data_IF_579779072666
#
_entry.id   IF_579779072666
#
_cell.length_a   1.000
_cell.length_b   1.000
_cell.length_c   1.000
_cell.angle_alpha   90.00
_cell.angle_beta   90.00
_cell.angle_gamma   90.00
#
_symmetry.space_group_name_H-M   'P 1'
#
loop_
_entity.id
_entity.type
_entity.pdbx_description
1 polymer ?
#
# COMPACT_ATOMS: atom_id res chain seq x y z
N UNK A 1 -66.90 -45.60 -38.86
CA UNK A 1 -66.28 -43.86 -38.88
C UNK A 1 -66.04 -42.94 -37.64
N UNK A 2 -65.02 -42.89 -37.38
CA UNK A 2 -64.12 -41.99 -36.37
C UNK A 2 -62.86 -41.89 -36.49
N UNK A 3 -62.17 -40.98 -37.10
CA UNK A 3 -60.93 -40.45 -37.18
C UNK A 3 -60.55 -39.79 -36.26
N UNK A 4 -59.75 -40.26 -35.41
CA UNK A 4 -58.35 -39.43 -34.19
C UNK A 4 -57.15 -39.33 -34.64
N UNK A 5 -56.91 -37.74 -35.31
CA UNK A 5 -55.65 -37.61 -35.79
C UNK A 5 -54.98 -36.16 -34.80
N UNK A 6 -53.81 -37.03 -33.82
CA UNK A 6 -53.09 -35.91 -32.82
C UNK A 6 -51.68 -35.64 -33.60
N UNK A 7 -51.78 -34.29 -34.25
CA UNK A 7 -50.72 -33.50 -34.23
C UNK A 7 -50.10 -32.48 -33.71
N UNK A 8 -49.75 -33.24 -32.52
CA UNK A 8 -48.57 -32.13 -31.47
C UNK A 8 -47.48 -31.82 -32.26
N UNK A 9 -47.43 -30.55 -32.72
CA UNK A 9 -45.65 -30.38 -33.31
C UNK A 9 -45.08 -30.00 -32.24
N UNK A 10 -44.01 -30.55 -31.71
CA UNK A 10 -43.11 -29.50 -30.53
C UNK A 10 -42.16 -28.79 -31.28
N UNK A 11 -42.47 -27.32 -31.14
CA UNK A 11 -41.65 -26.61 -31.80
C UNK A 11 -40.08 -26.52 -31.16
N UNK A 12 -38.87 -27.44 -31.88
CA UNK A 12 -38.03 -27.36 -31.69
C UNK A 12 -37.09 -25.86 -31.57
N UNK A 13 -36.82 -25.29 -30.39
CA UNK A 13 -35.99 -23.94 -30.45
C UNK A 13 -34.89 -24.15 -31.16
N UNK A 14 -34.13 -23.54 -32.48
CA UNK A 14 -33.11 -23.78 -32.84
C UNK A 14 -32.16 -23.64 -32.43
N UNK A 15 -31.17 -24.79 -32.48
CA UNK A 15 -29.55 -24.57 -31.72
C UNK A 15 -29.20 -23.64 -32.05
N UNK A 16 -29.21 -22.34 -32.70
CA UNK A 16 -28.48 -21.32 -32.96
C UNK A 16 -29.32 -20.57 -32.15
N UNK A 17 -30.23 -20.16 -31.72
CA UNK A 17 -30.69 -19.69 -30.45
C UNK A 17 -30.07 -19.83 -29.43
N UNK A 18 -30.70 -21.08 -28.46
CA UNK A 18 -29.93 -21.48 -27.66
C UNK A 18 -28.65 -20.95 -27.24
N UNK A 19 -27.66 -21.56 -28.62
CA UNK A 19 -26.31 -21.29 -28.44
C UNK A 19 -25.84 -19.42 -28.03
N UNK A 20 -26.55 -18.58 -28.92
CA UNK A 20 -26.74 -17.45 -28.87
C UNK A 20 -26.66 -16.54 -27.41
N UNK A 21 -28.32 -17.15 -26.84
CA UNK A 21 -28.21 -17.23 -25.77
C UNK A 21 -27.74 -17.43 -24.32
N UNK A 22 -26.77 -18.83 -24.54
CA UNK A 22 -25.89 -18.83 -23.93
C UNK A 22 -24.59 -18.09 -23.85
N UNK A 23 -24.54 -17.79 -24.97
CA UNK A 23 -23.39 -16.55 -25.22
C UNK A 23 -23.73 -15.27 -24.60
N UNK A 24 -24.46 -14.90 -25.03
CA UNK A 24 -24.99 -13.54 -24.32
C UNK A 24 -25.28 -13.89 -22.68
N UNK A 25 -25.25 -14.99 -22.06
CA UNK A 25 -25.39 -14.84 -20.48
C UNK A 25 -23.91 -14.43 -20.06
N UNK A 26 -22.94 -15.93 -20.92
CA UNK A 26 -21.94 -15.96 -20.78
C UNK A 26 -20.95 -14.49 -20.49
N UNK A 27 -21.33 -13.32 -21.58
CA UNK A 27 -20.65 -12.25 -21.37
C UNK A 27 -21.07 -11.65 -20.59
N UNK A 28 -22.68 -11.46 -20.34
CA UNK A 28 -22.78 -10.96 -19.64
C UNK A 28 -22.30 -10.89 -18.12
N UNK A 29 -22.37 -12.56 -17.58
CA UNK A 29 -21.62 -13.21 -16.23
C UNK A 29 -20.05 -12.74 -15.87
N UNK A 30 -19.59 -12.56 -17.26
CA UNK A 30 -18.27 -12.42 -17.62
C UNK A 30 -17.65 -11.01 -17.54
N UNK A 31 -18.90 -9.80 -18.04
CA UNK A 31 -18.41 -8.30 -17.61
C UNK A 31 -18.94 -7.84 -15.98
N UNK A 32 -20.00 -8.67 -16.09
CA UNK A 32 -20.24 -8.54 -14.18
C UNK A 32 -19.54 -9.20 -13.26
N UNK A 33 -18.73 -9.74 -13.33
CA UNK A 33 -18.27 -10.63 -12.29
C UNK A 33 -17.40 -9.93 -11.56
N UNK A 34 -16.39 -8.79 -12.16
CA UNK A 34 -15.69 -7.85 -11.33
C UNK A 34 -16.24 -6.88 -10.32
N UNK A 35 -17.55 -6.33 -11.38
CA UNK A 35 -18.32 -5.38 -10.44
C UNK A 35 -18.96 -6.62 -9.07
N UNK A 36 -19.55 -7.60 -9.45
CA UNK A 36 -19.75 -8.46 -8.50
C UNK A 36 -18.95 -8.76 -7.17
N UNK A 37 -17.48 -9.09 -7.91
CA UNK A 37 -16.40 -9.10 -6.79
C UNK A 37 -16.52 -8.67 -5.81
N UNK A 38 -16.20 -6.95 -6.75
CA UNK A 38 -16.17 -5.56 -6.04
C UNK A 38 -16.79 -5.27 -4.75
N UNK A 39 -18.42 -5.75 -5.04
CA UNK A 39 -19.79 -5.37 -4.42
C UNK A 39 -19.32 -6.40 -2.92
N UNK A 40 -18.72 -7.58 -3.49
CA UNK A 40 -18.53 -8.82 -2.54
C UNK A 40 -18.21 -8.65 -1.80
N UNK A 41 -16.35 -7.81 -1.94
CA UNK A 41 -15.50 -7.67 -1.05
C UNK A 41 -15.71 -6.63 -0.28
N UNK A 42 -16.38 -5.40 -0.63
CA UNK A 42 -17.39 -4.14 0.64
C UNK A 42 -17.59 -4.94 1.29
N UNK A 43 -18.43 -6.45 1.57
CA UNK A 43 -19.05 -7.09 2.80
C UNK A 43 -17.83 -7.63 3.40
N UNK A 44 -16.90 -7.86 2.95
CA UNK A 44 -16.01 -8.41 3.50
C UNK A 44 -14.99 -8.20 4.46
N UNK A 45 -15.13 -9.09 5.85
CA UNK A 45 -13.85 -8.93 6.82
C UNK A 45 -12.57 -8.74 6.36
N UNK A 46 -12.13 -7.90 6.61
CA UNK A 46 -10.36 -7.53 6.14
C UNK A 46 -9.69 -8.88 6.12
N UNK A 47 -9.64 -9.60 7.32
CA UNK A 47 -9.15 -11.15 7.89
C UNK A 47 -9.29 -12.32 6.33
N UNK A 48 -10.80 -11.73 5.91
CA UNK A 48 -11.14 -12.72 4.44
C UNK A 48 -11.01 -12.02 3.52
N UNK A 49 -10.60 -11.27 3.35
CA UNK A 49 -9.93 -9.90 1.72
C UNK A 49 -8.31 -10.75 2.05
N UNK A 50 -8.20 -10.70 3.07
CA UNK A 50 -6.45 -11.65 2.58
C UNK A 50 -6.22 -12.66 3.11
N UNK A 51 -7.10 -13.44 3.30
CA UNK A 51 -7.22 -14.90 3.11
C UNK A 51 -6.14 -15.74 1.92
N UNK A 52 -5.38 -16.41 1.86
CA UNK A 52 -4.96 -17.29 0.84
C UNK A 52 -4.97 -18.99 1.73
N UNK A 53 -6.15 -19.78 0.23
CA UNK A 53 -6.28 -19.16 -1.16
C UNK A 53 -7.37 -18.21 -0.72
N UNK A 54 -7.66 -17.62 -1.82
CA UNK A 54 -8.85 -16.38 -2.03
C UNK A 54 -10.47 -16.80 -1.60
N UNK A 55 -10.80 -16.59 -0.68
CA UNK A 55 -12.34 -16.72 -0.35
C UNK A 55 -13.28 -16.05 -1.63
N UNK A 56 -13.94 -16.91 -2.42
CA UNK A 56 -14.32 -16.18 -3.29
C UNK A 56 -16.61 -15.89 -2.85
N UNK A 57 -16.68 -16.77 -1.92
CA UNK A 57 -17.71 -16.33 -1.74
C UNK A 57 -17.96 -16.43 0.25
N UNK A 58 -18.30 -15.42 1.07
CA UNK A 58 -18.31 -15.48 2.12
C UNK A 58 -19.10 -16.49 3.20
N UNK A 59 -18.80 -16.72 4.38
CA UNK A 59 -19.54 -17.26 5.41
C UNK A 59 -20.69 -16.22 5.68
N UNK A 60 -21.34 -16.48 6.59
CA UNK A 60 -22.27 -15.43 7.24
C UNK A 60 -21.62 -14.84 8.23
N UNK A 61 -20.31 -15.42 8.88
CA UNK A 61 -19.74 -14.70 10.23
C UNK A 61 -18.57 -13.57 8.99
N UNK A 62 -18.21 -13.98 7.84
CA UNK A 62 -17.40 -12.98 7.18
C UNK A 62 -18.01 -12.39 6.78
N UNK A 63 -19.18 -11.65 6.90
CA UNK A 63 -19.86 -10.34 6.03
C UNK A 63 -19.69 -9.21 7.58
N UNK A 64 -19.42 -8.13 7.05
CA UNK A 64 -19.15 -7.00 8.21
C UNK A 64 -19.89 -5.63 6.94
N UNK A 65 -20.78 -5.03 7.77
CA UNK A 65 -20.96 -3.85 7.53
C UNK A 65 -20.11 -2.44 8.11
N UNK A 66 -19.19 -3.03 9.11
CA UNK A 66 -18.20 -2.09 9.55
C UNK A 66 -17.66 -0.80 8.47
N UNK A 67 -16.99 -1.43 6.79
CA UNK A 67 -16.78 -0.38 6.52
C UNK A 67 -17.62 0.28 5.59
N UNK A 68 -18.82 0.92 6.08
CA UNK A 68 -19.73 1.66 5.87
C UNK A 68 -19.96 2.81 6.99
N UNK A 69 -20.12 1.93 7.95
CA UNK A 69 -20.08 2.64 9.38
C UNK A 69 -19.22 3.63 9.64
N UNK A 70 -17.63 2.96 9.55
CA UNK A 70 -16.65 3.72 9.39
C UNK A 70 -16.18 4.57 8.60
N UNK A 71 -17.42 4.92 7.58
CA UNK A 71 -17.45 6.17 6.56
C UNK A 71 -17.67 7.28 7.37
N UNK A 72 -17.20 8.22 7.73
CA UNK A 72 -17.45 9.23 8.17
C UNK A 72 -17.61 10.85 7.47
N UNK A 73 -17.93 11.82 7.97
CA UNK A 73 -17.76 13.15 7.02
C UNK A 73 -17.03 13.20 6.64
N UNK A 74 -15.94 12.81 6.36
CA UNK A 74 -14.95 12.88 5.46
C UNK A 74 -15.21 12.45 3.88
N UNK A 75 -15.90 11.46 3.91
CA UNK A 75 -16.07 10.46 2.48
C UNK A 75 -16.77 10.97 1.42
N UNK A 76 -17.81 11.81 2.11
CA UNK A 76 -18.31 13.01 0.99
C UNK A 76 -17.33 13.68 0.96
N UNK A 77 -16.61 14.68 1.53
CA UNK A 77 -15.61 15.03 0.99
C UNK A 77 -14.48 14.83 0.34
N UNK A 78 -14.53 13.23 0.27
CA UNK A 78 -13.81 12.38 -1.12
C UNK A 78 -13.88 12.68 -1.76
N UNK A 79 -15.04 12.08 -2.26
CA UNK A 79 -16.00 12.43 -3.50
C UNK A 79 -16.10 13.42 -4.13
N UNK A 80 -16.54 14.66 -3.17
CA UNK A 80 -16.64 15.82 -3.88
C UNK A 80 -15.47 16.17 -4.25
N UNK A 81 -14.02 16.14 -3.28
CA UNK A 81 -12.55 16.62 -4.23
C UNK A 81 -12.83 15.87 -5.24
N UNK A 82 -12.45 14.48 -5.78
CA UNK A 82 -12.43 13.95 -7.36
C UNK A 82 -13.59 14.17 -8.34
N UNK A 83 -14.90 14.33 -7.59
CA UNK A 83 -16.24 15.01 -8.92
C UNK A 83 -15.35 16.57 -9.39
N UNK A 84 -15.00 17.50 -8.30
CA UNK A 84 -14.70 19.31 -8.47
C UNK A 84 -13.98 18.62 -9.59
N UNK A 85 -12.24 17.98 -9.16
CA UNK A 85 -11.05 17.83 -9.97
C UNK A 85 -11.24 17.78 -11.36
N UNK A 86 -12.21 16.61 -11.63
CA UNK A 86 -12.77 15.56 -12.60
C UNK A 86 -13.15 16.53 -13.54
N UNK A 87 -14.79 17.30 -13.36
CA UNK A 87 -15.59 17.96 -13.82
C UNK A 87 -14.47 19.28 -14.14
N UNK A 88 -13.79 20.08 -13.52
CA UNK A 88 -12.84 20.98 -13.93
C UNK A 88 -12.24 20.76 -14.77
N UNK A 89 -11.48 19.80 -15.02
CA UNK A 89 -10.22 19.27 -15.82
C UNK A 89 -11.02 18.77 -16.84
N UNK A 90 -12.17 17.97 -17.41
CA UNK A 90 -12.98 17.65 -18.11
C UNK A 90 -13.55 19.11 -18.61
N UNK A 91 -13.91 20.34 -18.11
CA UNK A 91 -14.26 21.70 -18.60
C UNK A 91 -13.10 22.31 -19.54
N UNK A 92 -11.96 22.00 -18.92
CA UNK A 92 -10.70 22.86 -19.34
C UNK A 92 -10.23 22.12 -20.56
N UNK A 93 -10.38 20.83 -20.67
CA UNK A 93 -10.06 19.60 -21.90
C UNK A 93 -10.84 20.60 -22.99
N UNK A 94 -11.94 20.40 -22.94
CA UNK A 94 -13.39 20.95 -23.81
C UNK A 94 -13.06 22.07 -23.88
N UNK A 95 -13.05 23.22 -23.46
CA UNK A 95 -12.67 24.60 -23.44
C UNK A 95 -11.49 25.07 -24.50
N UNK A 96 -10.09 24.03 -24.33
CA UNK A 96 -8.95 24.47 -24.95
C UNK A 96 -8.95 23.49 -26.17
N UNK A 97 -9.46 22.38 -25.81
CA UNK A 97 -9.68 21.17 -27.23
C UNK A 97 -10.30 21.31 -28.28
N UNK A 98 -11.76 21.86 -28.23
CA UNK A 98 -12.41 22.10 -28.76
C UNK A 98 -11.97 23.14 -30.00
N UNK A 99 -11.11 24.78 -29.59
CA UNK A 99 -11.01 25.42 -30.87
C UNK A 99 -9.79 25.04 -31.15
N UNK A 100 -8.86 24.61 -30.33
CA UNK A 100 -7.96 23.84 -30.95
C UNK A 100 -7.59 22.44 -32.41
N UNK A 101 -9.20 21.59 -31.79
CA UNK A 101 -9.43 20.84 -32.82
C UNK A 101 -10.28 21.70 -34.21
N UNK A 102 -11.15 22.28 -34.12
CA UNK A 102 -11.20 23.50 -34.73
C UNK A 102 -10.54 23.76 -36.27
N UNK A 103 -9.33 24.66 -34.98
CA UNK A 103 -8.42 25.30 -36.08
C UNK A 103 -7.79 23.79 -36.99
N UNK A 104 -7.20 23.21 -36.43
CA UNK A 104 -6.50 21.65 -36.87
C UNK A 104 -7.67 21.09 -38.23
N UNK A 105 -8.94 21.26 -38.01
CA UNK A 105 -9.47 21.23 -39.00
C UNK A 105 -9.93 22.14 -40.27
N UNK A 106 -10.02 22.99 -40.24
CA UNK A 106 -10.49 23.98 -40.73
C UNK A 106 -9.75 25.41 -40.87
N UNK A 107 -9.00 25.58 -40.33
CA UNK A 107 -7.97 27.04 -40.29
C UNK A 107 -6.79 26.23 -41.36
N UNK A 108 -6.20 26.67 -42.50
CA UNK A 108 -4.89 26.20 -42.66
C UNK A 108 -3.92 26.59 -42.25
N UNK A 109 -3.59 25.65 -41.21
CA UNK A 109 -2.43 26.53 -40.29
C UNK A 109 -0.68 25.82 -41.04
N UNK A 110 0.25 26.69 -41.19
CA UNK A 110 1.74 26.52 -41.30
C UNK A 110 1.78 25.16 -40.40
N UNK A 111 2.16 24.07 -40.88
CA UNK A 111 2.82 23.38 -40.29
C UNK A 111 1.66 21.95 -39.32
N UNK A 112 0.53 21.98 -39.68
CA UNK A 112 -0.61 21.63 -39.48
C UNK A 112 -0.17 19.69 -38.87
N UNK A 113 0.67 19.18 -39.58
CA UNK A 113 0.87 18.14 -39.66
C UNK A 113 2.46 17.21 -38.70
N UNK A 114 3.13 18.60 -38.55
CA UNK A 114 3.93 18.60 -37.48
C UNK A 114 3.29 18.70 -35.79
N UNK A 115 2.17 19.40 -36.28
CA UNK A 115 1.60 19.50 -34.90
C UNK A 115 0.50 17.96 -34.22
N UNK A 116 0.10 18.07 -35.36
CA UNK A 116 -0.61 16.58 -35.44
C UNK A 116 0.61 15.50 -35.07
N UNK A 117 1.77 15.18 -35.45
CA UNK A 117 2.58 14.24 -35.12
C UNK A 117 3.28 14.84 -33.93
N UNK A 118 2.80 15.98 -33.22
CA UNK A 118 3.64 15.71 -32.00
C UNK A 118 2.64 15.83 -30.71
N UNK A 119 1.04 15.98 -31.11
CA UNK A 119 -0.06 15.60 -30.58
C UNK A 119 -0.34 13.91 -29.80
N UNK A 120 0.12 12.95 -31.68
CA UNK A 120 0.38 11.77 -31.45
C UNK A 120 1.28 11.22 -30.45
N UNK A 121 2.37 11.75 -30.37
CA UNK A 121 3.68 11.48 -29.71
C UNK A 121 3.01 11.64 -28.43
N UNK A 122 2.86 12.21 -28.04
CA UNK A 122 2.22 12.72 -26.89
C UNK A 122 0.76 11.53 -26.33
N UNK A 123 0.10 11.75 -26.92
CA UNK A 123 -0.81 10.72 -27.03
C UNK A 123 -1.08 8.64 -26.73
N UNK A 124 0.97 8.98 -27.50
CA UNK A 124 1.24 7.45 -27.39
C UNK A 124 1.95 7.12 -26.13
N UNK A 125 2.61 8.25 -25.73
CA UNK A 125 3.52 8.48 -24.72
C UNK A 125 3.62 7.80 -23.58
N UNK A 126 3.88 6.93 -22.15
CA UNK A 126 3.25 6.24 -21.47
C UNK A 126 3.42 7.16 -20.63
N UNK A 127 2.05 7.72 -19.72
CA UNK A 127 1.95 9.28 -19.00
C UNK A 127 2.13 9.07 -17.82
N UNK A 128 2.47 7.58 -17.56
CA UNK A 128 3.24 7.04 -16.17
C UNK A 128 4.80 7.24 -15.79
N UNK A 129 5.34 7.11 -17.31
CA UNK A 129 6.22 8.10 -17.30
C UNK A 129 6.93 9.99 -16.95
N UNK A 130 5.75 9.90 -17.23
CA UNK A 130 5.69 11.39 -17.41
C UNK A 130 5.94 11.85 -15.47
N UNK A 131 5.01 10.81 -14.46
CA UNK A 131 4.80 10.92 -12.90
C UNK A 131 6.11 11.90 -12.45
N UNK A 132 7.35 11.06 -12.38
CA UNK A 132 8.26 11.49 -11.88
C UNK A 132 8.82 13.17 -12.10
N UNK A 133 8.69 13.55 -13.13
CA UNK A 133 8.92 15.09 -14.02
C UNK A 133 7.54 16.12 -13.43
N UNK A 134 6.11 15.63 -13.64
CA UNK A 134 5.28 16.21 -12.98
C UNK A 134 5.55 16.36 -11.46
N UNK A 135 6.08 15.55 -11.14
CA UNK A 135 6.16 15.68 -9.26
C UNK A 135 7.21 16.59 -8.92
N UNK A 136 8.19 16.47 -9.59
CA UNK A 136 9.56 17.53 -9.96
C UNK A 136 8.87 19.19 -10.37
N UNK A 137 7.86 19.36 -10.88
CA UNK A 137 7.06 20.52 -11.02
C UNK A 137 6.51 21.35 -10.25
N UNK A 138 5.40 20.14 -9.90
CA UNK A 138 4.54 20.39 -8.66
C UNK A 138 5.31 20.90 -7.54
N UNK A 139 6.45 20.20 -7.11
CA UNK A 139 7.37 20.72 -6.27
C UNK A 139 7.82 21.78 -6.52
N UNK A 140 8.62 22.25 -7.60
CA UNK A 140 9.29 23.69 -7.91
C UNK A 140 8.32 24.92 -8.06
N UNK A 141 7.30 24.67 -8.57
CA UNK A 141 6.15 25.54 -8.07
C UNK A 141 5.48 25.64 -6.97
N UNK A 142 5.42 24.81 -5.39
CA UNK A 142 4.66 24.63 -4.53
C UNK A 142 3.80 24.55 -4.54
N UNK A 143 3.09 24.10 -5.56
CA UNK A 143 1.38 23.59 -5.52
C UNK A 143 0.74 22.43 -5.14
N UNK A 144 1.59 21.67 -4.36
CA UNK A 144 1.53 20.42 -3.99
C UNK A 144 0.24 20.37 -2.82
N UNK A 145 -0.73 19.32 -2.76
CA UNK A 145 -1.87 19.03 -1.90
C UNK A 145 -2.93 20.86 -2.52
N UNK A 146 -2.95 20.75 -3.35
CA UNK A 146 -3.78 21.95 -4.04
C UNK A 146 -4.77 21.18 -4.81
N UNK A 147 -6.05 21.69 -5.56
CA UNK A 147 -6.54 21.18 -6.53
C UNK A 147 -5.78 21.55 -7.82
N UNK A 148 -5.31 22.30 -8.22
CA UNK A 148 -4.24 22.78 -9.04
C UNK A 148 -3.09 21.79 -9.57
N UNK A 149 -2.92 20.82 -8.22
CA UNK A 149 -1.74 20.23 -8.64
C UNK A 149 -2.20 18.80 -8.94
N UNK A 150 -3.67 18.48 -8.99
CA UNK A 150 -3.99 17.23 -10.01
C UNK A 150 -4.64 18.07 -11.26
N UNK A 151 -5.37 19.09 -11.55
CA UNK A 151 -6.32 19.82 -12.07
C UNK A 151 -5.64 19.78 -13.45
N UNK A 152 -4.38 20.71 -13.49
CA UNK A 152 -3.08 20.57 -14.41
C UNK A 152 -3.22 20.01 -14.92
N UNK A 153 -2.22 18.45 -14.47
CA UNK A 153 -1.82 17.29 -15.02
C UNK A 153 -3.23 16.80 -15.88
N UNK A 154 -4.18 16.89 -15.19
CA UNK A 154 -5.15 15.88 -15.62
C UNK A 154 -5.88 16.27 -16.74
N UNK A 155 -5.66 17.90 -17.27
CA UNK A 155 -6.22 18.51 -18.26
C UNK A 155 -4.69 18.54 -19.38
N UNK A 156 -4.08 18.37 -19.30
CA UNK A 156 -2.34 18.44 -19.94
C UNK A 156 -2.25 17.25 -20.72
N UNK A 157 -2.54 15.86 -19.60
CA UNK A 157 -2.54 14.69 -19.95
C UNK A 157 -3.97 14.29 -21.08
N UNK A 158 -4.53 14.68 -20.83
CA UNK A 158 -6.19 14.17 -21.46
C UNK A 158 -6.70 15.38 -22.63
N UNK A 159 -5.63 16.29 -23.27
CA UNK A 159 -6.00 17.49 -23.65
C UNK A 159 -5.86 16.69 -25.10
N UNK A 160 -5.03 16.15 -25.40
CA UNK A 160 -4.11 15.65 -26.79
C UNK A 160 -5.40 14.48 -27.14
N UNK A 161 -5.61 13.74 -26.58
CA UNK A 161 -6.80 13.13 -26.75
C UNK A 161 -8.29 13.98 -27.22
N UNK A 162 -8.70 14.41 -26.13
CA UNK A 162 -9.67 15.76 -26.40
C UNK A 162 -9.61 16.03 -27.97
N UNK A 163 -8.32 16.85 -28.61
CA UNK A 163 -8.41 17.10 -30.05
C UNK A 163 -8.58 16.26 -30.57
N UNK A 164 -7.70 15.45 -30.58
CA UNK A 164 -8.33 13.98 -31.71
C UNK A 164 -9.65 13.82 -31.87
N UNK A 165 -9.94 13.53 -31.20
CA UNK A 165 -11.59 13.14 -30.93
C UNK A 165 -12.12 13.91 -31.61
N UNK A 166 -12.26 15.50 -31.42
CA UNK A 166 -13.32 16.07 -31.72
C UNK A 166 -12.81 16.98 -33.34
N UNK A 167 -11.45 16.86 -33.39
CA UNK A 167 -11.23 17.12 -34.68
C UNK A 167 -11.78 15.86 -35.72
N UNK A 168 -12.00 14.28 -35.37
CA UNK A 168 -12.51 13.33 -36.27
C UNK A 168 -14.17 13.79 -36.12
N UNK A 169 -14.90 14.34 -35.40
CA UNK A 169 -16.41 14.96 -35.46
C UNK A 169 -15.97 16.40 -36.34
N UNK A 170 -15.18 16.98 -36.13
CA UNK A 170 -15.33 18.67 -37.06
C UNK A 170 -15.07 17.95 -38.55
N UNK A 171 -14.44 16.95 -38.91
CA UNK A 171 -14.30 16.29 -40.48
C UNK A 171 -15.56 15.79 -41.01
N UNK A 172 -16.51 15.48 -40.22
CA UNK A 172 -17.64 14.32 -40.67
C UNK A 172 -18.58 16.06 -41.14
N UNK A 173 -18.19 17.10 -40.38
CA UNK A 173 -19.49 18.19 -40.88
C UNK A 173 -19.48 18.44 -42.28
N UNK A 174 -20.34 18.82 -43.13
CA UNK A 174 -20.38 19.64 -44.22
C UNK A 174 -19.84 20.95 -44.40
N UNK A 175 -18.42 21.22 -45.24
CA UNK A 175 -18.24 22.24 -45.39
C UNK A 175 -18.67 23.33 -45.70
N UNK A 176 -19.92 23.41 -46.29
CA UNK A 176 -21.02 23.98 -47.40
C UNK A 176 -21.57 25.02 -45.98
N UNK A 177 -21.90 24.12 -44.92
CA UNK A 177 -22.76 25.02 -43.78
C UNK A 177 -21.92 26.45 -43.15
N UNK A 178 -20.51 26.10 -43.17
CA UNK A 178 -19.44 27.01 -43.14
C UNK A 178 -19.38 27.95 -43.83
N UNK A 179 -19.39 27.50 -45.04
CA UNK A 179 -19.08 28.79 -46.58
C UNK A 179 -20.48 29.59 -46.42
N UNK A 180 -21.48 29.16 -46.01
CA UNK A 180 -22.82 29.64 -46.02
C UNK A 180 -22.86 30.87 -44.88
N UNK A 181 -21.98 30.40 -43.96
CA UNK A 181 -22.15 31.45 -42.69
C UNK A 181 -20.90 32.53 -43.08
N UNK A 182 -20.32 32.16 -43.80
CA UNK A 182 -19.73 33.44 -44.07
C UNK A 182 -19.89 34.35 -45.34
N UNK A 183 -20.66 33.77 -45.97
CA UNK A 183 -21.29 34.70 -46.77
C UNK A 183 -22.42 35.49 -45.97
N UNK A 184 -23.21 35.21 -44.83
CA UNK A 184 -24.16 35.61 -43.86
C UNK A 184 -23.12 36.82 -42.63
N UNK A 185 -22.16 36.80 -42.74
CA UNK A 185 -20.96 38.07 -42.23
C UNK A 185 -20.41 37.00 -41.33
N UNK A 186 -20.47 35.86 -40.83
CA UNK A 186 -19.92 35.13 -39.87
C UNK A 186 -18.57 35.17 -39.19
N UNK A 187 -17.82 35.13 -38.74
CA UNK A 187 -16.17 35.19 -38.17
C UNK A 187 -16.23 34.27 -37.49
N UNK A 188 -15.06 33.62 -37.97
CA UNK A 188 -14.67 32.11 -37.41
C UNK A 188 -14.62 31.74 -35.77
N UNK A 189 -14.83 32.49 -34.91
CA UNK A 189 -15.42 32.66 -33.43
C UNK A 189 -16.81 32.49 -33.78
N UNK A 190 -17.82 33.22 -34.22
CA UNK A 190 -19.61 32.94 -33.88
C UNK A 190 -19.16 31.87 -34.76
N UNK A 191 -18.69 31.37 -36.11
CA UNK A 191 -18.90 30.14 -36.41
C UNK A 191 -18.95 28.75 -36.02
N UNK A 192 -17.72 28.85 -34.95
CA UNK A 192 -17.69 28.24 -34.14
C UNK A 192 -18.68 27.88 -33.04
N UNK A 193 -18.80 28.54 -32.47
CA UNK A 193 -19.83 28.98 -30.97
C UNK A 193 -21.52 28.91 -31.65
N UNK A 194 -21.45 29.23 -32.72
CA UNK A 194 -23.37 28.97 -33.44
C UNK A 194 -23.67 28.39 -33.71
N UNK A 195 -22.88 27.82 -34.47
CA UNK A 195 -23.06 26.50 -35.98
C UNK A 195 -22.51 25.78 -35.47
N UNK A 196 -20.77 25.45 -35.11
CA UNK A 196 -20.30 24.30 -35.24
C UNK A 196 -20.26 23.37 -34.18
N UNK A 197 -19.85 24.22 -32.92
CA UNK A 197 -20.61 23.50 -31.33
C UNK A 197 -21.85 22.85 -31.27
N UNK A 198 -23.03 23.55 -31.57
CA UNK A 198 -24.25 22.83 -31.54
C UNK A 198 -24.48 21.68 -32.60
N UNK A 199 -24.09 22.23 -33.39
CA UNK A 199 -23.57 20.50 -34.10
C UNK A 199 -23.47 19.61 -34.30
N UNK A 200 -22.28 19.77 -33.21
CA UNK A 200 -20.92 18.99 -32.58
C UNK A 200 -21.54 18.47 -31.21
N UNK A 201 -22.58 19.32 -30.43
CA UNK A 201 -22.90 19.16 -28.52
C UNK A 201 -22.67 17.47 -28.80
N UNK A 202 -23.41 16.28 -29.36
CA UNK A 202 -22.85 15.10 -29.20
C UNK A 202 -21.85 14.47 -28.61
N UNK A 203 -20.67 15.14 -29.62
CA UNK A 203 -19.28 14.68 -29.84
C UNK A 203 -18.33 15.67 -28.50
N UNK A 204 -19.15 16.17 -28.00
CA UNK A 204 -18.67 17.25 -27.30
C UNK A 204 -18.99 16.42 -25.69
N UNK A 205 -20.40 15.91 -25.53
CA UNK A 205 -20.59 15.11 -24.41
C UNK A 205 -19.66 13.71 -24.16
N UNK A 206 -20.05 13.29 -25.37
CA UNK A 206 -18.64 11.95 -25.48
C UNK A 206 -17.79 12.45 -25.10
N UNK A 207 -17.04 13.21 -25.91
CA UNK A 207 -15.85 13.53 -25.25
C UNK A 207 -15.44 14.29 -23.74
N UNK A 208 -16.67 15.09 -23.29
CA UNK A 208 -16.55 14.93 -21.92
C UNK A 208 -16.88 14.20 -20.73
N UNK A 209 -17.69 13.08 -21.25
CA UNK A 209 -17.88 11.82 -20.58
C UNK A 209 -16.31 10.86 -20.62
N UNK A 210 -15.77 10.56 -21.38
CA UNK A 210 -14.46 10.17 -21.65
C UNK A 210 -13.43 10.44 -20.82
N UNK A 211 -12.87 11.63 -21.15
CA UNK A 211 -12.27 12.93 -20.13
C UNK A 211 -12.43 12.56 -18.90
N UNK A 212 -13.84 12.95 -18.68
CA UNK A 212 -14.20 12.91 -16.92
C UNK A 212 -14.03 11.47 -16.71
N UNK A 213 -14.08 10.28 -17.00
CA UNK A 213 -13.60 9.00 -16.64
C UNK A 213 -12.10 8.81 -16.64
N UNK A 214 -11.67 9.18 -17.32
CA UNK A 214 -9.95 9.55 -17.23
C UNK A 214 -9.86 9.98 -16.22
N UNK A 215 -9.80 11.26 -15.83
CA UNK A 215 -9.20 12.43 -14.70
C UNK A 215 -9.96 11.52 -13.55
N UNK A 216 -11.19 10.92 -13.27
CA UNK A 216 -11.99 9.96 -12.45
C UNK A 216 -11.70 9.19 -11.95
N UNK A 217 -11.13 8.23 -12.87
CA UNK A 217 -10.13 7.01 -12.36
C UNK A 217 -8.72 7.05 -11.95
N UNK A 218 -8.33 8.07 -12.14
CA UNK A 218 -6.79 8.85 -11.92
C UNK A 218 -6.10 8.54 -10.87
N UNK A 219 -6.04 7.52 -9.67
CA UNK A 219 -5.67 7.67 -8.42
C UNK A 219 -4.25 7.91 -8.20
N UNK A 220 -3.23 7.50 -9.01
CA UNK A 220 -1.66 7.57 -8.67
C UNK A 220 -0.95 8.72 -8.23
N UNK A 221 -2.00 9.74 -9.14
CA UNK A 221 -1.27 11.44 -8.77
C UNK A 221 -2.33 11.81 -8.10
N UNK A 222 -3.05 11.73 -8.02
CA UNK A 222 -3.84 12.12 -6.68
C UNK A 222 -3.29 11.70 -5.01
N UNK A 223 -3.13 10.04 -4.87
CA UNK A 223 -2.50 10.17 -3.87
C UNK A 223 -0.62 10.59 -4.00
N UNK A 224 -0.15 10.78 -4.63
CA UNK A 224 1.03 11.24 -4.47
C UNK A 224 1.41 12.76 -3.90
N UNK A 225 0.51 13.36 -4.82
CA UNK A 225 0.52 14.93 -5.12
C UNK A 225 -0.04 15.33 -3.90
N UNK A 226 -1.21 14.46 -3.38
CA UNK A 226 -2.24 15.45 -2.03
C UNK A 226 -1.17 14.66 -0.75
N UNK A 227 -0.54 13.36 -0.57
CA UNK A 227 -0.47 12.89 0.27
C UNK A 227 1.34 13.30 0.88
N UNK A 228 1.74 13.85 0.61
CA UNK A 228 3.05 14.40 0.91
C UNK A 228 2.90 15.77 1.78
N UNK A 229 1.66 16.26 2.01
CA UNK A 229 1.56 17.57 2.72
C UNK A 229 1.02 17.33 4.24
N UNK A 230 0.13 15.99 4.76
CA UNK A 230 -0.57 15.55 5.76
C UNK A 230 0.51 16.48 7.46
N UNK A 231 1.99 15.77 6.57
CA UNK A 231 3.02 16.04 8.00
C UNK A 231 3.11 17.70 7.63
N UNK A 232 3.74 18.26 6.44
CA UNK A 232 4.39 19.41 6.13
C UNK A 232 3.15 20.30 6.17
N UNK A 233 1.87 19.63 6.35
CA UNK A 233 0.72 20.93 7.05
C UNK A 233 0.54 21.14 8.55
N UNK A 234 1.21 19.96 8.96
CA UNK A 234 1.33 20.24 10.55
C UNK A 234 2.54 20.74 10.82
N UNK A 235 3.56 20.68 9.79
CA UNK A 235 4.56 21.79 10.35
C UNK A 235 5.15 23.13 10.48
N UNK A 236 3.70 23.43 8.96
CA UNK A 236 3.95 24.93 8.86
C UNK A 236 2.92 25.48 9.81
N UNK A 237 2.07 24.87 10.51
CA UNK A 237 1.29 25.24 11.63
C UNK A 237 2.11 25.88 12.73
N UNK A 238 3.13 25.29 13.12
CA UNK A 238 4.00 25.84 13.99
C UNK A 238 3.66 24.77 15.29
N UNK A 239 3.13 24.02 15.33
CA UNK A 239 2.08 23.81 16.94
C UNK A 239 3.35 23.45 17.63
N UNK A 240 2.65 23.69 19.40
CA UNK A 240 3.36 23.46 20.64
C UNK A 240 3.84 21.48 20.45
N UNK A 241 2.97 20.80 20.51
CA UNK A 241 3.13 19.23 20.00
C UNK A 241 2.20 19.26 18.96
N UNK A 242 3.27 17.63 18.45
CA UNK A 242 3.06 16.92 17.06
C UNK A 242 2.67 15.86 17.64
N UNK A 243 1.20 15.14 17.24
CA UNK A 243 0.61 13.84 17.57
C UNK A 243 0.59 13.34 16.05
N UNK A 244 1.28 12.36 15.83
CA UNK A 244 1.44 11.56 14.80
C UNK A 244 0.94 10.58 14.63
N UNK A 245 -0.01 9.51 13.58
CA UNK A 245 -0.77 8.42 13.64
C UNK A 245 -0.35 7.64 12.59
N UNK A 246 0.37 6.19 12.53
CA UNK A 246 0.98 5.52 11.70
C UNK A 246 1.19 6.48 10.08
N UNK A 247 2.18 7.62 10.12
CA UNK A 247 2.22 8.46 9.09
C UNK A 247 3.06 7.85 8.09
N UNK A 248 3.38 6.57 8.12
CA UNK A 248 4.02 5.97 7.12
C UNK A 248 3.69 4.83 6.33
N UNK A 249 2.78 4.26 7.11
CA UNK A 249 2.38 2.38 6.74
C UNK A 249 1.34 2.77 5.45
N UNK A 250 0.84 3.92 4.72
CA UNK A 250 1.02 3.74 3.07
C UNK A 250 1.81 3.91 2.31
N UNK A 251 3.26 3.54 2.85
CA UNK A 251 4.02 4.16 1.79
C UNK A 251 4.82 2.90 1.28
N UNK A 252 5.68 2.53 0.31
CA UNK A 252 6.48 1.42 -0.11
C UNK A 252 7.33 1.26 1.19
N UNK A 253 8.06 0.02 0.64
CA UNK A 253 9.07 -0.28 1.90
C UNK A 253 10.39 0.66 1.73
N UNK A 254 10.82 1.24 0.32
CA UNK A 254 11.96 1.64 -0.20
C UNK A 254 11.16 3.16 0.30
N UNK A 255 10.67 3.64 -0.31
CA UNK A 255 10.19 4.77 0.27
C UNK A 255 9.64 5.44 1.55
N UNK A 256 9.60 4.50 2.21
CA UNK A 256 9.42 4.77 3.77
C UNK A 256 10.75 4.41 4.82
N UNK A 257 11.67 3.73 4.12
CA UNK A 257 13.25 3.96 5.01
C UNK A 257 13.45 5.85 4.47
N UNK A 258 13.44 5.98 3.33
CA UNK A 258 13.94 7.41 2.81
C UNK A 258 13.29 8.49 3.64
N UNK A 259 11.63 8.17 3.92
CA UNK A 259 10.63 9.41 4.74
C UNK A 259 11.17 9.28 6.38
N UNK A 260 11.62 8.06 6.17
CA UNK A 260 11.93 7.44 7.77
C UNK A 260 13.27 8.46 8.44
N UNK A 261 14.21 8.75 7.31
CA UNK A 261 15.75 9.33 7.47
C UNK A 261 14.88 10.76 7.43
N UNK A 262 14.54 11.54 6.83
CA UNK A 262 14.00 12.31 6.59
C UNK A 262 13.02 13.10 7.67
N UNK A 263 12.50 12.63 7.87
CA UNK A 263 11.87 12.74 9.37
C UNK A 263 12.38 13.02 11.03
N UNK A 264 13.24 11.92 10.75
CA UNK A 264 14.55 11.84 11.79
C UNK A 264 15.16 13.58 11.96
N UNK A 265 15.72 14.09 10.63
CA UNK A 265 16.27 14.56 10.55
C UNK A 265 15.47 16.30 10.93
N UNK A 266 14.28 16.57 10.45
CA UNK A 266 13.00 17.36 11.08
C UNK A 266 12.76 17.32 12.31
N UNK A 267 12.49 16.43 12.79
CA UNK A 267 12.06 16.19 14.74
C UNK A 267 13.56 16.75 15.15
N UNK A 268 14.46 16.17 14.74
CA UNK A 268 15.98 16.87 15.75
C UNK A 268 15.90 18.84 15.34
N UNK A 269 15.45 18.86 14.00
CA UNK A 269 15.49 20.43 13.54
C UNK A 269 14.63 21.32 14.44
N UNK A 270 13.23 20.37 14.42
CA UNK A 270 12.30 21.49 15.10
C UNK A 270 12.22 21.82 16.77
N UNK A 271 13.35 20.61 17.15
CA UNK A 271 12.78 20.87 18.70
C UNK A 271 11.84 21.16 19.43
N UNK A 272 10.86 20.20 19.03
CA UNK A 272 9.02 20.54 19.32
C UNK A 272 8.91 18.82 19.93
N UNK A 273 8.13 18.74 20.84
CA UNK A 273 7.33 17.40 21.33
C UNK A 273 6.46 16.76 20.39
N UNK A 274 7.26 15.30 20.08
CA UNK A 274 6.35 14.62 19.13
C UNK A 274 5.79 13.29 19.81
N UNK A 275 4.77 13.09 19.43
CA UNK A 275 4.22 11.56 19.95
C UNK A 275 3.99 11.17 18.23
N UNK A 276 4.70 10.13 18.82
CA UNK A 276 4.23 9.25 17.38
C UNK A 276 3.87 8.14 17.68
N UNK A 277 2.56 7.41 16.70
CA UNK A 277 2.49 5.76 17.05
C UNK A 277 2.44 5.30 15.73
N UNK A 278 3.06 3.75 15.94
CA UNK A 278 3.34 3.00 15.12
C UNK A 278 3.37 1.14 15.63
N UNK A 279 2.55 0.97 14.49
CA UNK A 279 3.08 -1.21 14.50
C UNK A 279 4.33 -1.20 14.88
N UNK A 280 4.91 -0.70 13.69
CA UNK A 280 6.70 -0.35 13.38
C UNK A 280 7.57 -0.51 14.13
N UNK A 281 7.87 -1.67 14.85
CA UNK A 281 9.30 -1.89 15.67
C UNK A 281 10.37 -0.95 15.24
N UNK A 282 11.02 -1.02 13.83
CA UNK A 282 12.47 -0.10 13.31
C UNK A 282 11.55 1.21 13.61
N UNK A 283 10.39 1.88 12.73
CA UNK A 283 10.17 2.68 13.38
C UNK A 283 10.32 3.24 14.67
N UNK A 284 9.85 2.58 15.45
CA UNK A 284 10.17 2.70 16.73
C UNK A 284 11.29 2.96 17.58
N UNK A 285 12.01 2.22 17.01
CA UNK A 285 13.72 2.24 17.40
C UNK A 285 14.79 3.04 16.66
N UNK A 286 13.92 3.46 15.87
CA UNK A 286 15.07 4.36 14.76
C UNK A 286 14.45 6.10 15.08
N UNK A 287 13.18 6.52 14.97
CA UNK A 287 12.81 7.97 15.36
C UNK A 287 13.37 8.82 16.42
N UNK A 288 12.70 7.43 17.69
CA UNK A 288 12.13 7.61 18.59
C UNK A 288 13.20 7.97 19.87
N UNK A 289 13.34 8.88 20.63
CA UNK A 289 13.92 9.17 21.54
C UNK A 289 13.62 8.48 22.53
N UNK A 290 12.15 8.07 23.72
CA UNK A 290 11.49 6.66 23.91
C UNK A 290 10.57 6.36 23.68
N UNK A 291 10.52 5.10 23.59
CA UNK A 291 9.56 4.14 23.18
C UNK A 291 8.69 3.70 24.37
N UNK A 292 7.19 3.63 23.88
CA UNK A 292 6.19 3.32 25.63
C UNK A 292 5.86 2.49 24.49
N UNK A 293 5.70 0.76 25.00
CA UNK A 293 5.76 -0.59 24.74
C UNK A 293 3.97 -0.33 25.33
N UNK A 294 2.91 -0.83 24.49
CA UNK A 294 1.76 -1.25 24.96
C UNK A 294 1.20 -2.63 24.80
N UNK A 295 0.67 -3.21 25.47
CA UNK A 295 0.14 -4.71 25.34
C UNK A 295 -1.48 -4.53 26.40
N UNK A 296 -2.60 -4.90 25.58
CA UNK A 296 -3.57 -4.65 25.26
C UNK A 296 -4.54 -3.89 26.39
N UNK A 297 -3.78 -2.47 25.97
CA UNK A 297 -4.35 -1.04 26.57
C UNK A 297 -3.37 -0.82 28.21
N UNK A 298 -2.21 -1.38 28.50
CA UNK A 298 -1.71 -1.23 29.69
C UNK A 298 -0.61 -1.49 28.97
N UNK A 299 0.30 -0.17 29.75
CA UNK A 299 1.74 -0.10 29.25
C UNK A 299 2.67 -0.69 29.74
N UNK A 300 3.42 -1.20 29.09
CA UNK A 300 4.51 -2.72 29.46
C UNK A 300 6.08 -2.21 30.41
N UNK A 301 6.74 -1.06 28.91
CA UNK A 301 7.93 -0.22 29.36
C UNK A 301 8.03 0.70 28.61
N UNK A 302 8.50 1.98 29.07
CA UNK A 302 8.57 3.22 28.63
C UNK A 302 10.15 3.81 28.88
N UNK A 303 11.02 3.52 27.98
CA UNK A 303 12.20 3.22 28.26
C UNK A 303 13.14 4.02 26.67
N UNK A 304 14.42 4.23 26.99
CA UNK A 304 14.73 4.84 25.62
C UNK A 304 14.86 2.98 24.63
N UNK A 305 15.21 3.92 23.19
CA UNK A 305 15.16 2.60 21.86
C UNK A 305 16.52 1.55 22.42
N UNK A 306 17.67 1.82 23.07
CA UNK A 306 18.36 0.79 23.88
C UNK A 306 18.20 0.18 24.95
N UNK A 307 17.32 0.49 25.62
CA UNK A 307 16.77 0.16 27.03
C UNK A 307 15.90 -0.86 26.80
N UNK A 308 14.90 -0.59 25.99
CA UNK A 308 13.55 -1.15 25.84
C UNK A 308 14.51 -2.84 24.64
N UNK A 309 15.48 -2.59 23.93
CA UNK A 309 16.36 -3.60 23.71
C UNK A 309 16.74 -4.50 24.23
N UNK A 310 18.16 -3.96 25.08
CA UNK A 310 18.83 -4.57 25.78
C UNK A 310 18.47 -4.74 27.62
N UNK A 311 17.16 -4.24 27.57
CA UNK A 311 16.68 -4.16 29.22
C UNK A 311 15.33 -4.39 29.08
N UNK A 312 14.44 -5.17 28.48
CA UNK A 312 13.36 -5.53 28.14
C UNK A 312 12.87 -5.92 29.76
N UNK A 313 11.36 -4.99 30.19
CA UNK A 313 11.04 -5.24 31.39
C UNK A 313 10.26 -6.85 32.03
N UNK A 314 9.57 -6.96 30.73
CA UNK A 314 9.12 -8.60 31.20
C UNK A 314 8.97 -8.96 29.79
N UNK A 315 8.64 -10.36 29.72
CA UNK A 315 8.48 -11.68 28.93
C UNK A 315 8.13 -11.07 27.00
N UNK A 316 7.00 -10.07 27.45
CA UNK A 316 6.68 -9.63 26.10
C UNK A 316 7.15 -9.13 25.70
N UNK A 317 7.75 -7.37 26.37
CA UNK A 317 8.68 -6.55 25.31
C UNK A 317 9.74 -7.75 25.09
N UNK A 318 10.60 -8.29 25.73
CA UNK A 318 11.43 -9.01 25.33
C UNK A 318 11.42 -9.79 23.59
N UNK A 319 10.05 -10.26 23.56
CA UNK A 319 10.06 -11.47 22.64
C UNK A 319 9.17 -10.60 21.69
N UNK A 320 8.46 -9.26 22.20
CA UNK A 320 8.26 -8.48 20.76
C UNK A 320 8.92 -8.04 20.05
N UNK A 321 10.10 -7.33 21.01
CA UNK A 321 10.96 -5.93 20.18
C UNK A 321 12.02 -7.14 19.63
N UNK A 322 12.71 -6.50 18.39
CA UNK A 322 14.03 -7.33 17.69
C UNK A 322 13.22 -8.23 16.36
N UNK A 323 13.92 -8.18 15.24
CA UNK A 323 13.89 -8.77 14.30
C UNK A 323 15.30 -9.47 13.98
N UNK A 324 15.62 -10.77 14.56
CA UNK A 324 15.10 -11.93 14.74
C UNK A 324 14.50 -11.86 15.95
N UNK A 325 13.07 -12.06 16.87
CA UNK A 325 12.95 -11.98 18.03
C UNK A 325 13.88 -12.90 18.81
N UNK A 326 14.24 -12.38 20.35
CA UNK A 326 14.59 -13.19 21.35
C UNK A 326 14.05 -14.95 21.36
N UNK A 327 15.25 -15.25 21.80
CA UNK A 327 14.62 -16.72 22.25
C UNK A 327 14.31 -16.81 23.41
N UNK A 328 13.04 -17.13 23.95
CA UNK A 328 12.28 -17.53 24.98
C UNK A 328 12.02 -19.15 25.42
N UNK A 329 13.00 -19.26 26.17
CA UNK A 329 12.90 -20.74 26.60
C UNK A 329 12.61 -21.08 28.26
N UNK A 330 11.25 -21.79 28.21
CA UNK A 330 11.11 -22.03 29.37
C UNK A 330 11.82 -23.15 29.87
N UNK A 331 12.77 -23.44 31.41
CA UNK A 331 13.71 -23.97 31.92
C UNK A 331 12.88 -24.46 33.74
N UNK A 332 13.15 -25.41 33.69
CA UNK A 332 12.97 -26.29 35.00
C UNK A 332 14.24 -25.97 35.50
N UNK A 333 13.82 -25.53 36.89
CA UNK A 333 15.24 -25.09 37.84
C UNK A 333 15.69 -26.55 38.65
N UNK A 334 16.76 -26.81 38.94
CA UNK A 334 17.17 -27.44 39.84
C UNK A 334 18.79 -27.23 40.59
N UNK A 335 18.35 -26.71 42.12
CA UNK A 335 19.73 -26.33 42.68
C UNK A 335 20.12 -24.58 41.90
N UNK A 336 20.59 -24.52 41.56
CA UNK A 336 21.44 -22.76 41.19
C UNK A 336 21.36 -23.13 39.81
N UNK A 337 20.44 -23.90 38.71
CA UNK A 337 20.97 -24.10 37.31
C UNK A 337 19.55 -24.45 36.87
N UNK A 338 19.17 -23.76 35.80
CA UNK A 338 18.31 -23.64 34.43
C UNK A 338 18.65 -25.33 33.52
N UNK A 339 17.75 -25.72 33.47
CA UNK A 339 18.15 -27.22 32.63
C UNK A 339 17.16 -26.78 31.47
N UNK A 340 18.33 -27.07 30.52
CA UNK A 340 18.29 -27.10 29.05
C UNK A 340 18.64 -28.42 28.26
N UNK A 341 17.48 -29.20 27.85
CA UNK A 341 17.96 -30.31 28.12
C UNK A 341 19.08 -31.29 28.86
N UNK A 342 19.98 -31.70 28.38
CA UNK A 342 21.24 -31.90 29.91
C UNK A 342 21.94 -30.87 29.82
N UNK A 343 22.06 -29.45 29.72
CA UNK A 343 22.63 -28.72 29.73
C UNK A 343 22.62 -27.96 30.99
N UNK A 344 23.61 -27.48 32.34
CA UNK A 344 22.86 -26.64 33.30
C UNK A 344 23.51 -25.22 33.11
N UNK A 345 22.61 -24.26 32.89
CA UNK A 345 22.54 -22.80 33.31
C UNK A 345 22.58 -21.88 34.07
N UNK A 346 24.01 -21.67 34.80
CA UNK A 346 23.79 -21.18 35.96
C UNK A 346 22.77 -19.81 35.80
N UNK A 347 22.17 -20.00 37.42
CA UNK A 347 20.92 -19.03 37.49
C UNK A 347 21.62 -17.50 38.11
N UNK A 348 21.45 -16.18 37.88
CA UNK A 348 21.82 -15.29 38.83
C UNK A 348 21.37 -15.70 40.15
N UNK A 349 22.01 -14.74 40.97
CA UNK A 349 21.37 -14.44 42.02
C UNK A 349 20.55 -14.52 42.68
N UNK A 350 19.14 -15.41 42.66
CA UNK A 350 18.02 -15.03 42.82
C UNK A 350 17.34 -15.35 44.72
N UNK A 351 16.60 -14.22 45.65
CA UNK A 351 15.89 -14.24 47.20
C UNK A 351 15.45 -15.91 46.96
N UNK A 352 14.98 -16.53 45.63
CA UNK A 352 14.08 -17.64 46.09
C UNK A 352 14.61 -18.23 44.88
N UNK A 353 14.21 -19.63 44.68
CA UNK A 353 15.05 -20.62 43.84
C UNK A 353 13.38 -20.67 42.93
N UNK A 354 12.91 -20.28 42.05
CA UNK A 354 11.91 -20.61 41.12
C UNK A 354 11.70 -22.16 40.75
N UNK A 355 10.78 -23.15 40.90
CA UNK A 355 10.19 -24.06 40.07
C UNK A 355 10.75 -24.34 38.66
N UNK A 356 10.37 -23.09 37.65
CA UNK A 356 10.35 -22.92 36.58
C UNK A 356 11.04 -21.25 36.44
N UNK A 357 11.43 -21.35 34.87
CA UNK A 357 11.78 -19.85 35.22
C UNK A 357 12.36 -19.61 33.26
N UNK A 358 12.25 -18.85 32.93
CA UNK A 358 11.98 -18.36 31.33
C UNK A 358 13.23 -17.69 31.14
N UNK A 359 14.20 -18.43 30.15
CA UNK A 359 15.33 -18.22 29.39
C UNK A 359 15.13 -16.87 28.21
N UNK A 360 15.59 -15.78 28.24
CA UNK A 360 15.30 -15.38 26.98
C UNK A 360 17.50 -15.22 26.37
N UNK A 361 17.06 -14.97 25.47
CA UNK A 361 18.56 -14.85 25.00
C UNK A 361 18.61 -14.37 23.40
N UNK A 362 18.93 -12.99 22.76
CA UNK A 362 19.19 -12.77 21.58
C UNK A 362 19.77 -13.84 20.71
N UNK A 363 19.08 -13.29 19.61
CA UNK A 363 19.82 -14.69 18.42
C UNK A 363 21.93 -13.78 17.89
N UNK A 364 21.88 -13.24 18.22
CA UNK A 364 23.03 -11.89 17.89
C UNK A 364 23.83 -12.41 19.32
N UNK A 365 23.70 -12.41 20.47
CA UNK A 365 24.32 -12.87 21.95
C UNK A 365 24.49 -14.39 21.43
N UNK A 366 24.25 -15.06 20.85
CA UNK A 366 25.12 -16.89 20.63
C UNK A 366 25.85 -17.21 19.77
N UNK A 367 26.92 -17.72 19.63
CA UNK A 367 27.62 -17.73 19.01
C UNK A 367 28.64 -19.40 18.92
N UNK A 368 29.10 -19.58 17.80
CA UNK A 368 29.99 -20.69 17.32
C UNK A 368 30.99 -20.91 18.15
N UNK A 369 31.66 -20.30 18.56
CA UNK A 369 33.22 -20.40 19.09
C UNK A 369 32.81 -20.35 20.48
N UNK A 370 33.74 -21.47 21.04
CA UNK A 370 34.08 -21.74 22.78
C UNK A 370 34.44 -20.86 23.19
N UNK A 371 33.85 -19.24 23.68
CA UNK A 371 34.19 -18.38 24.68
C UNK A 371 34.07 -18.87 25.88
N UNK A 372 35.89 -18.74 26.51
CA UNK A 372 36.07 -18.75 27.99
C UNK A 372 34.80 -18.08 28.86
N UNK A 373 34.26 -18.54 30.23
CA UNK A 373 32.85 -18.48 31.02
C UNK A 373 31.17 -18.15 30.23
N UNK A 374 31.52 -19.17 29.24
CA UNK A 374 30.31 -19.73 28.24
C UNK A 374 29.29 -21.30 28.56
N UNK A 375 27.97 -21.33 28.48
CA UNK A 375 27.90 -22.68 28.83
C UNK A 375 27.72 -22.65 27.13
N UNK A 376 28.43 -24.20 26.96
CA UNK A 376 28.63 -25.01 25.65
C UNK A 376 27.26 -26.18 25.40
N UNK A 377 26.50 -25.89 24.85
CA UNK A 377 25.11 -26.57 24.34
C UNK A 377 25.59 -26.90 22.99
N UNK A 378 25.49 -28.21 22.89
CA UNK A 378 24.94 -29.41 21.75
C UNK A 378 24.12 -29.61 21.37
N UNK A 379 23.72 -29.01 19.51
CA UNK A 379 22.54 -29.20 19.14
C UNK A 379 22.94 -29.68 17.50
N UNK A 380 21.55 -29.73 16.57
CA UNK A 380 21.63 -30.19 15.92
C UNK A 380 20.75 -29.14 14.64
N UNK A 381 21.45 -28.34 13.60
CA UNK A 381 20.94 -27.57 12.92
C UNK A 381 19.79 -28.57 11.97
N UNK A 382 18.28 -27.83 11.87
CA UNK A 382 17.73 -28.62 10.84
C UNK A 382 16.91 -27.16 10.05
N UNK A 383 17.31 -25.70 10.26
CA UNK A 383 17.08 -24.94 8.73
C UNK A 383 17.80 -23.65 9.05
N UNK A 384 18.40 -23.31 7.96
CA UNK A 384 19.41 -22.03 7.61
C UNK A 384 18.73 -21.52 6.91
N UNK A 385 18.27 -20.05 6.98
CA UNK A 385 17.85 -18.88 6.74
C UNK A 385 18.97 -18.02 5.62
N UNK A 386 18.86 -17.71 4.38
CA UNK A 386 19.65 -16.60 4.14
C UNK A 386 19.09 -15.10 3.91
N UNK A 387 19.99 -14.31 5.09
CA UNK A 387 19.37 -12.79 5.33
C UNK A 387 20.30 -11.69 4.71
N UNK A 388 21.32 -12.20 3.66
CA UNK A 388 22.02 -11.53 2.73
C UNK A 388 23.58 -11.54 3.97
N UNK A 389 23.53 -10.42 4.69
CA UNK A 389 25.01 -10.22 5.61
C UNK A 389 25.06 -11.37 6.35
N UNK A 390 24.03 -11.98 6.67
CA UNK A 390 23.99 -12.47 7.58
C UNK A 390 22.86 -14.17 7.08
N UNK A 391 23.29 -15.17 8.31
CA UNK A 391 22.60 -16.21 8.39
C UNK A 391 21.68 -16.53 9.53
N UNK A 392 20.51 -16.65 9.52
CA UNK A 392 19.70 -17.22 10.55
C UNK A 392 19.73 -18.70 10.78
N UNK A 393 20.31 -19.14 11.88
CA UNK A 393 20.67 -20.76 11.69
C UNK A 393 19.42 -20.88 12.91
N UNK A 394 18.20 -22.13 12.38
CA UNK A 394 17.22 -23.30 13.47
C UNK A 394 17.59 -24.02 14.11
N UNK A 395 18.22 -24.18 15.10
CA UNK A 395 18.78 -25.68 15.93
C UNK A 395 17.85 -25.93 16.97
N UNK A 396 18.12 -27.51 16.81
CA UNK A 396 17.43 -28.34 18.20
C UNK A 396 18.03 -28.71 19.01
N UNK A 397 18.46 -28.19 20.41
CA UNK A 397 19.26 -28.80 21.28
C UNK A 397 19.16 -30.32 21.43
N UNK A 398 20.13 -30.98 21.49
CA UNK A 398 20.44 -32.20 22.06
C UNK A 398 19.93 -33.02 23.22
N UNK A 399 18.94 -34.34 23.39
CA UNK A 399 18.70 -34.60 23.88
C UNK A 399 17.08 -33.89 24.28
N UNK A 400 16.56 -32.65 23.80
CA UNK A 400 15.49 -31.39 23.80
C UNK A 400 14.88 -31.33 22.56
N UNK A 401 13.13 -30.99 23.03
CA UNK A 401 12.20 -30.52 21.94
C UNK A 401 12.62 -28.87 21.82
N UNK A 402 13.37 -28.13 22.66
CA UNK A 402 13.80 -27.29 22.22
C UNK A 402 14.37 -26.32 21.70
N UNK A 403 14.00 -25.23 20.79
CA UNK A 403 14.61 -24.67 19.66
C UNK A 403 15.02 -23.38 19.85
N UNK A 404 16.89 -23.15 19.09
CA UNK A 404 17.23 -21.42 19.36
C UNK A 404 17.33 -21.46 17.96
N UNK A 405 17.26 -20.36 17.74
CA UNK A 405 17.92 -19.48 16.49
C UNK A 405 18.83 -18.17 16.84
N UNK A 406 19.74 -17.88 16.20
CA UNK A 406 21.12 -17.10 16.24
C UNK A 406 21.46 -17.11 14.80
N UNK A 407 22.47 -15.94 15.02
CA UNK A 407 22.90 -15.22 13.92
C UNK A 407 24.47 -15.37 13.81
N UNK A 408 24.50 -15.85 12.45
CA UNK A 408 26.08 -15.59 11.68
C UNK A 408 26.49 -14.69 10.69
N UNK A 409 27.97 -14.35 10.59
CA UNK A 409 28.66 -14.04 9.38
C UNK A 409 28.23 -15.08 7.72
N UNK A 410 27.70 -14.46 7.17
CA UNK A 410 27.08 -15.00 5.89
C UNK A 410 28.21 -15.93 5.66
N UNK A 411 29.79 -15.24 5.86
CA UNK A 411 30.45 -16.17 5.25
C UNK A 411 31.17 -17.48 6.34
N UNK A 412 30.22 -17.27 7.28
CA UNK A 412 30.60 -18.60 8.31
C UNK A 412 30.02 -19.65 7.55
N UNK A 413 30.66 -20.66 8.37
CA UNK A 413 30.89 -22.34 7.64
C UNK A 413 31.01 -22.78 9.29
N UNK A 414 30.56 -24.16 8.97
CA UNK A 414 30.34 -25.21 9.56
C UNK A 414 30.66 -26.69 8.92
N UNK A 415 30.90 -27.59 9.94
CA UNK A 415 31.28 -29.19 9.39
C UNK A 415 29.75 -29.90 10.47
N UNK A 416 29.38 -30.20 9.47
CA UNK A 416 28.59 -31.47 10.18
C UNK A 416 26.93 -30.88 9.99
N UNK A 417 25.91 -31.59 10.76
CA UNK A 417 25.20 -31.61 11.34
C UNK A 417 24.89 -30.73 12.58
N UNK A 418 25.87 -31.45 13.40
CA UNK A 418 25.82 -30.86 15.04
C UNK A 418 26.94 -29.71 14.86
N UNK A 419 25.96 -29.03 15.61
CA UNK A 419 27.21 -27.58 16.01
C UNK A 419 27.05 -27.67 18.07
N UNK A 420 28.27 -27.06 18.58
CA UNK A 420 27.99 -26.83 19.50
C UNK A 420 27.74 -25.02 19.89
N UNK A 421 27.12 -24.61 20.96
CA UNK A 421 26.44 -23.18 20.97
C UNK A 421 26.87 -23.00 22.26
N UNK A 422 27.71 -21.52 21.79
CA UNK A 422 28.23 -20.67 23.50
C UNK A 422 27.05 -19.71 23.39
N UNK A 423 26.60 -19.83 24.72
CA UNK A 423 25.71 -19.58 25.52
C UNK A 423 26.57 -18.41 27.03
N UNK A 424 26.55 -17.13 26.41
CA UNK A 424 27.34 -15.99 27.91
C UNK A 424 26.24 -16.05 29.04
N UNK A 425 26.31 -16.28 29.98
CA UNK A 425 25.02 -16.00 31.00
C UNK A 425 25.39 -14.45 31.04
N UNK A 426 26.17 -13.40 30.78
CA UNK A 426 25.60 -12.11 31.10
C UNK A 426 24.70 -11.23 30.13
N UNK A 427 24.51 -12.12 28.96
CA UNK A 427 23.60 -11.62 27.78
C UNK A 427 22.21 -12.28 28.13
N UNK A 428 21.85 -13.47 28.84
CA UNK A 428 20.63 -14.13 29.42
C UNK A 428 19.94 -13.13 30.40
N UNK A 429 18.82 -13.06 29.46
CA UNK A 429 17.55 -12.27 30.67
C UNK A 429 16.91 -13.10 31.22
N UNK A 430 16.58 -13.09 32.69
CA UNK A 430 15.96 -14.21 33.48
C UNK A 430 14.74 -13.56 33.52
N UNK A 431 13.37 -14.58 33.58
CA UNK A 431 12.32 -13.48 33.38
C UNK A 431 11.44 -14.76 34.60
N UNK A 432 10.38 -14.12 35.17
CA UNK A 432 9.73 -15.16 36.01
C UNK A 432 8.89 -16.22 35.38
N UNK A 433 8.01 -16.98 36.07
CA UNK A 433 7.73 -17.67 34.75
C UNK A 433 6.09 -17.70 35.22
N UNK A 434 5.69 -17.32 36.06
CA UNK A 434 3.63 -16.62 36.21
C UNK A 434 3.88 -15.46 35.67
N UNK A 435 4.32 -14.83 36.42
CA UNK A 435 4.18 -12.69 36.30
C UNK A 435 5.24 -12.83 34.77
N UNK A 436 6.26 -13.21 34.46
CA UNK A 436 6.82 -12.99 33.35
C UNK A 436 7.43 -11.39 33.06
N UNK A 437 7.89 -11.10 34.72
CA UNK A 437 8.38 -10.06 35.16
C UNK A 437 9.99 -10.40 35.18
N UNK A 438 10.64 -9.42 34.43
CA UNK A 438 12.35 -9.59 34.29
C UNK A 438 12.87 -9.49 35.85
N UNK A 439 13.80 -10.08 36.29
CA UNK A 439 14.75 -11.02 37.31
C UNK A 439 15.67 -10.41 37.40
N UNK A 440 16.85 -10.37 35.90
CA UNK A 440 18.35 -10.08 35.53
C UNK A 440 18.35 -9.33 34.57
#
# INVERSE_FOLDING_TARGET
MANFNPSNSVSFIPRKKILLTLGIISTVLFCLAPVFWQLLTSFKTNAAISTVPNIYFPSLEQLTFQHYLSLGSQFLRYIFNSAFVSIISTLLCLTLGAPAAYALTRLKLPGENLILVLILIITLFPYILLFMGLLELIKFFHIGNNYLALIIPYTAINLPLTILILRTFFQQLPKDLEDSAKIDGYNTLSMLLNIVLPLTFPALVTTGILTFIFAWNEFIFALTFITRVALGRALVRNPEVFLLDEPLSNLDALLREQVRADLKQLFNSQQKPVVYVTHDQTEALTLSSKIAVLHQGYLQQLASPSEIYNAPANQFVAGFVGSPQMNLIRLNCRENYGILGEFQIPLPELKTQPSQIILGIRPEDIYLENREDSVNVESKIFLVEDLGKEKLLNVRITQSHETIRFLVPAQQTWEGETIKLSLSPQRIHWFDSESGDRLS
#
